data_IF_286263473339
#
_entry.id   IF_286263473339
#
_cell.length_a   1.000
_cell.length_b   1.000
_cell.length_c   1.000
_cell.angle_alpha   90.00
_cell.angle_beta   90.00
_cell.angle_gamma   90.00
#
_symmetry.space_group_name_H-M   'P 1'
#
loop_
_entity.id
_entity.type
_entity.pdbx_description
1 polymer ?
#
# COMPACT_ATOMS: atom_id res chain seq x y z
N UNK A 1 -7.04 7.50 -7.11
CA UNK A 1 -6.31 6.83 -8.59
C UNK A 1 -5.42 5.99 -7.35
N UNK A 2 -4.39 6.41 -6.40
CA UNK A 2 -3.41 5.72 -5.70
C UNK A 2 -4.27 4.72 -4.85
N UNK A 3 -5.60 5.01 -3.98
CA UNK A 3 -6.33 4.06 -3.84
C UNK A 3 -6.66 2.40 -4.79
N UNK A 4 -6.98 2.66 -5.85
CA UNK A 4 -7.31 1.67 -6.97
C UNK A 4 -5.63 1.11 -7.52
N UNK A 5 -4.51 1.24 -7.27
CA UNK A 5 -3.42 0.97 -7.00
C UNK A 5 -2.82 0.23 -6.19
N UNK A 6 -3.31 0.21 -5.13
CA UNK A 6 -3.14 -0.37 -4.00
C UNK A 6 -4.51 -1.65 -3.59
N UNK A 7 -5.47 -1.28 -4.23
CA UNK A 7 -6.50 -2.38 -4.16
C UNK A 7 -6.11 -3.37 -5.46
N UNK A 8 -5.52 -3.02 -6.03
CA UNK A 8 -5.38 -3.87 -7.42
C UNK A 8 -4.40 -4.82 -7.10
N UNK A 9 -3.10 -4.02 -6.45
CA UNK A 9 -1.83 -5.22 -5.87
C UNK A 9 -2.48 -6.05 -4.54
N UNK A 10 -2.96 -5.80 -3.52
CA UNK A 10 -3.63 -6.52 -3.14
C UNK A 10 -4.63 -7.67 -3.72
N UNK A 11 -5.37 -6.85 -4.55
CA UNK A 11 -6.00 -8.23 -5.29
C UNK A 11 -5.34 -9.38 -6.10
N UNK A 12 -4.25 -8.84 -6.81
CA UNK A 12 -3.58 -9.70 -7.10
C UNK A 12 -2.30 -10.82 -5.80
N UNK A 13 -2.73 -10.62 -4.61
CA UNK A 13 -1.59 -10.94 -4.01
C UNK A 13 -0.32 -10.44 -3.38
N UNK A 14 -0.50 -9.22 -3.93
CA UNK A 14 0.81 -8.25 -3.48
C UNK A 14 0.22 -7.59 -2.32
N UNK A 15 1.36 -7.66 -0.86
CA UNK A 15 1.40 -6.71 0.30
C UNK A 15 2.10 -5.35 0.35
N UNK A 16 1.63 -4.62 0.10
CA UNK A 16 2.36 -2.90 0.42
C UNK A 16 2.95 -2.83 1.28
N UNK A 17 3.68 -2.06 1.56
CA UNK A 17 4.04 -1.26 3.21
C UNK A 17 4.67 0.21 2.56
N UNK A 18 4.51 1.38 3.71
CA UNK A 18 5.60 2.20 3.14
C UNK A 18 6.41 2.09 4.54
N UNK A 19 7.82 2.35 3.90
CA UNK A 19 8.81 2.38 5.22
C UNK A 19 10.10 3.28 4.66
N UNK A 20 10.16 4.31 5.56
CA UNK A 20 11.90 4.82 4.77
C UNK A 20 11.38 5.70 3.82
N UNK A 21 10.37 6.12 3.37
CA UNK A 21 10.16 6.95 1.89
C UNK A 21 10.30 5.71 0.93
N UNK A 22 10.26 4.79 0.90
CA UNK A 22 10.17 3.43 0.11
C UNK A 22 9.09 2.65 0.34
N UNK A 23 8.43 2.17 -1.01
CA UNK A 23 7.23 0.80 -0.93
C UNK A 23 8.48 -0.37 -0.73
N UNK A 24 7.60 -1.22 0.40
CA UNK A 24 8.37 -2.59 0.50
C UNK A 24 6.95 -3.43 -0.19
N UNK A 25 6.97 -4.23 -0.78
CA UNK A 25 6.69 -5.43 -1.44
C UNK A 25 6.58 -6.67 -1.28
N UNK A 26 5.60 -7.09 -0.83
CA UNK A 26 5.65 -8.49 0.08
C UNK A 26 4.84 -9.56 -1.17
N UNK A 27 4.70 -10.29 -1.87
CA UNK A 27 3.91 -11.20 -2.85
C UNK A 27 4.37 -13.22 -2.66
N UNK A 28 3.77 -14.09 -2.70
CA UNK A 28 3.78 -15.11 -3.17
C UNK A 28 5.04 -15.23 -4.78
N UNK A 29 3.88 -14.60 -5.90
CA UNK A 29 4.51 -14.92 -7.10
C UNK A 29 5.04 -13.75 -7.32
N UNK A 30 5.80 -13.13 -8.42
CA UNK A 30 6.47 -11.89 -8.92
C UNK A 30 4.82 -11.14 -9.23
N UNK A 31 5.24 -9.94 -8.96
CA UNK A 31 4.03 -8.77 -9.45
C UNK A 31 3.91 -8.80 -10.93
N UNK A 32 3.21 -8.29 -11.49
CA UNK A 32 3.14 -7.81 -12.86
C UNK A 32 3.55 -6.78 -13.00
N UNK A 33 4.00 -6.59 -14.57
CA UNK A 33 4.89 -5.64 -14.66
C UNK A 33 4.01 -3.87 -14.77
N UNK A 34 2.97 -3.78 -14.71
CA UNK A 34 2.21 -3.04 -15.33
C UNK A 34 2.31 -1.96 -13.59
N UNK A 35 1.32 -3.10 -12.65
CA UNK A 35 1.89 -2.43 -11.26
C UNK A 35 2.77 -2.34 -10.62
N UNK A 36 4.12 -2.78 -11.18
CA UNK A 36 5.29 -2.23 -10.78
C UNK A 36 5.23 -0.93 -10.95
N UNK A 37 5.43 -0.45 -12.29
CA UNK A 37 4.92 0.57 -13.01
C UNK A 37 4.54 1.65 -12.69
N UNK A 38 3.21 1.24 -12.03
CA UNK A 38 2.16 2.28 -11.68
C UNK A 38 2.98 2.36 -9.97
N UNK A 39 3.37 1.58 -9.14
CA UNK A 39 3.87 1.98 -8.09
C UNK A 39 5.12 2.48 -8.30
N UNK A 40 6.33 2.60 -9.44
CA UNK A 40 7.06 3.89 -9.79
C UNK A 40 6.82 4.82 -9.95
N UNK A 41 5.79 5.33 -10.93
CA UNK A 41 5.38 6.35 -11.53
C UNK A 41 4.35 6.82 -10.48
N UNK A 42 3.86 6.37 -9.32
CA UNK A 42 3.23 7.22 -8.34
C UNK A 42 3.65 6.56 -6.81
N UNK A 43 4.59 6.76 -6.90
CA UNK A 43 5.39 6.46 -5.41
C UNK A 43 4.99 7.05 -4.54
N UNK A 44 5.56 8.51 -4.46
CA UNK A 44 5.03 9.18 -3.69
C UNK A 44 3.96 9.23 -3.07
N UNK A 45 3.08 9.27 -3.52
CA UNK A 45 1.24 9.45 -3.50
C UNK A 45 0.90 7.97 -2.91
N UNK A 46 1.23 6.95 -3.35
CA UNK A 46 0.97 5.09 -2.89
C UNK A 46 1.51 5.07 -1.52
N UNK A 47 2.91 6.29 -1.22
CA UNK A 47 3.65 6.26 -0.02
C UNK A 47 2.65 6.92 1.14
N UNK A 48 2.34 8.42 0.90
CA UNK A 48 1.52 9.03 1.48
C UNK A 48 -0.16 8.35 1.91
N UNK A 49 -0.62 7.68 0.85
CA UNK A 49 -1.52 6.55 0.79
C UNK A 49 -2.01 5.78 2.01
N UNK A 50 -0.36 4.90 2.26
CA UNK A 50 -0.05 3.50 2.59
C UNK A 50 -0.13 4.32 4.19
N UNK A 51 0.59 5.02 4.16
CA UNK A 51 1.38 6.13 5.63
C UNK A 51 -0.50 6.06 5.92
N UNK A 52 -1.44 6.76 5.67
CA UNK A 52 -2.74 7.35 6.09
C UNK A 52 -3.72 6.38 6.48
N UNK A 53 -3.33 5.21 5.65
CA UNK A 53 -4.04 3.88 6.13
C UNK A 53 -3.71 3.59 7.25
N UNK A 54 -2.41 3.34 6.96
CA UNK A 54 -2.23 2.71 8.35
C UNK A 54 -2.33 3.62 9.80
N UNK A 55 -2.29 4.70 9.74
CA UNK A 55 -3.13 5.52 10.74
C UNK A 55 -4.31 5.49 10.92
N UNK A 56 -5.01 5.66 10.23
CA UNK A 56 -6.47 5.35 9.93
C UNK A 56 -7.03 4.01 10.82
N UNK A 57 -6.24 3.08 10.13
CA UNK A 57 -6.28 1.49 11.25
C UNK A 57 -5.77 1.53 12.82
N UNK A 58 -4.84 2.70 13.14
CA UNK A 58 -4.38 2.61 14.81
C UNK A 58 -5.63 3.25 15.32
N UNK A 59 -6.08 4.45 14.61
CA UNK A 59 -7.71 5.16 15.14
C UNK A 59 -8.30 4.11 15.61
N UNK A 60 -8.67 3.47 14.45
CA UNK A 60 -10.21 2.44 14.46
C UNK A 60 -9.63 1.22 15.43
N UNK A 61 -8.35 0.62 15.85
CA UNK A 61 -8.29 -0.33 16.83
C UNK A 61 -7.83 0.26 18.45
N UNK A 62 -7.55 1.85 18.35
CA UNK A 62 -7.37 2.53 19.33
C UNK A 62 -8.83 2.50 20.28
N UNK A 63 -10.00 2.87 19.50
CA UNK A 63 -11.09 3.20 19.65
C UNK A 63 -11.71 1.09 20.03
N UNK A 64 -11.62 0.65 19.43
CA UNK A 64 -12.26 -0.64 19.73
C UNK A 64 -11.64 -1.36 20.95
N UNK A 65 -10.49 -0.74 21.61
CA UNK A 65 -10.03 -1.46 23.06
C UNK A 65 -10.15 -0.09 24.12
N UNK A 66 -11.01 0.44 24.33
CA UNK A 66 -11.63 1.08 25.13
C UNK A 66 -13.20 1.04 25.27
#
# INVERSE_FOLDING_TARGET
MTLTIIESATRAGVHLAARNGQIELTAKDRPDAQLLEQLRTHKAAVITELERLQWLWLERVAHLLQ
#
